data_IF_432076311455
#
_entry.id   IF_432076311455
#
_cell.length_a   1.000
_cell.length_b   1.000
_cell.length_c   1.000
_cell.angle_alpha   90.00
_cell.angle_beta   90.00
_cell.angle_gamma   90.00
#
_symmetry.space_group_name_H-M   'P 1'
#
loop_
_entity.id
_entity.type
_entity.pdbx_description
1 polymer ?
#
# COMPACT_ATOMS: atom_id res chain seq x y z
N UNK A 1 3.60 -10.66 -12.18
CA UNK A 1 3.43 -11.25 -10.70
C UNK A 1 4.37 -10.16 -9.59
N UNK A 2 3.35 -9.92 -8.90
CA UNK A 2 3.98 -9.04 -7.58
C UNK A 2 4.05 -9.48 -6.32
N UNK A 3 4.97 -9.63 -5.14
CA UNK A 3 4.41 -9.70 -4.12
C UNK A 3 3.75 -8.76 -3.24
N UNK A 4 3.40 -8.77 -2.29
CA UNK A 4 2.96 -7.61 -1.16
C UNK A 4 4.11 -6.94 -0.83
N UNK A 5 3.88 -5.87 -0.52
CA UNK A 5 4.88 -4.53 -0.20
C UNK A 5 5.45 -4.74 1.37
N UNK A 6 5.00 -5.64 1.84
CA UNK A 6 5.03 -6.01 3.38
C UNK A 6 5.46 -7.39 4.06
N UNK A 7 5.87 -7.24 4.80
CA UNK A 7 5.53 -8.61 6.09
C UNK A 7 4.77 -8.75 6.79
N UNK A 8 4.42 -10.40 7.08
CA UNK A 8 3.45 -9.98 8.10
C UNK A 8 1.68 -9.90 7.17
N UNK A 9 0.86 -9.87 7.89
CA UNK A 9 -0.55 -9.57 6.93
C UNK A 9 -1.10 -8.54 7.75
N UNK A 10 -1.71 -7.92 6.72
CA UNK A 10 -2.30 -6.71 6.53
C UNK A 10 -3.52 -6.73 5.74
N UNK A 11 -4.65 -5.62 6.36
CA UNK A 11 -5.76 -5.25 5.94
C UNK A 11 -5.94 -4.50 4.80
N UNK A 12 -6.56 -5.14 3.31
CA UNK A 12 -6.73 -4.16 2.63
C UNK A 12 -8.04 -3.40 2.85
N UNK A 13 -7.87 -2.09 2.87
CA UNK A 13 -9.10 -1.05 3.43
C UNK A 13 -9.42 -0.10 1.68
N UNK A 14 -8.49 0.24 0.88
CA UNK A 14 -9.35 0.12 -0.56
C UNK A 14 -8.66 -0.66 -1.63
N UNK A 15 -9.20 -0.49 -2.60
CA UNK A 15 -8.67 -1.14 -3.77
C UNK A 15 -9.04 -2.30 -4.47
N UNK A 16 -9.16 -3.15 -5.88
CA UNK A 16 -9.85 -4.20 -5.85
C UNK A 16 -9.89 -3.92 -7.77
N UNK A 17 -9.90 -4.91 -8.62
CA UNK A 17 -10.71 -5.04 -9.89
C UNK A 17 -11.71 -4.74 -10.79
N UNK A 18 -12.44 -4.11 -9.79
CA UNK A 18 -13.90 -3.72 -10.17
C UNK A 18 -14.02 -2.76 -9.93
N UNK A 19 -15.56 -1.92 -10.11
CA UNK A 19 -15.82 -0.70 -9.80
C UNK A 19 -16.78 -0.61 -7.94
N UNK A 20 -16.82 -1.62 -7.68
CA UNK A 20 -17.51 -1.75 -5.89
C UNK A 20 -16.55 -1.95 -5.26
N UNK A 21 -15.42 -2.54 -5.93
CA UNK A 21 -13.92 -2.59 -4.60
C UNK A 21 -13.10 -1.33 -4.74
N UNK A 22 -12.86 -0.90 -6.27
CA UNK A 22 -12.07 0.34 -5.89
C UNK A 22 -12.92 1.87 -5.73
N UNK A 23 -11.91 2.00 -4.62
CA UNK A 23 -12.29 3.40 -4.23
C UNK A 23 -11.56 4.69 -5.66
N UNK A 24 -11.53 4.58 -6.36
CA UNK A 24 -10.40 5.33 -7.43
C UNK A 24 -10.90 4.92 -9.02
N UNK A 25 -12.08 4.59 -8.87
CA UNK A 25 -12.29 3.71 -10.31
C UNK A 25 -12.43 4.83 -11.06
N UNK A 26 -12.86 6.12 -11.07
CA UNK A 26 -13.14 6.88 -12.45
C UNK A 26 -11.22 8.09 -12.51
N UNK A 27 -10.75 7.38 -11.46
CA UNK A 27 -9.06 8.16 -11.79
C UNK A 27 -8.40 7.25 -12.48
N UNK A 28 -8.05 6.98 -13.55
CA UNK A 28 -7.03 6.03 -14.42
C UNK A 28 -6.24 5.78 -14.09
N UNK A 29 -5.40 6.82 -13.44
CA UNK A 29 -3.86 6.39 -12.68
C UNK A 29 -3.51 5.95 -11.54
N UNK A 30 -4.70 5.65 -10.78
CA UNK A 30 -5.09 4.87 -9.53
C UNK A 30 -5.69 4.31 -9.62
N UNK A 31 -6.49 3.42 -10.22
CA UNK A 31 -7.86 3.04 -10.71
C UNK A 31 -7.66 1.47 -9.77
N UNK A 32 -6.62 0.82 -10.17
CA UNK A 32 -6.03 -0.79 -9.53
C UNK A 32 -5.12 -0.14 -8.36
N UNK A 33 -5.16 0.73 -7.59
CA UNK A 33 -4.10 1.24 -6.37
C UNK A 33 -4.74 0.44 -5.09
N UNK A 34 -4.15 0.30 -4.11
CA UNK A 34 -4.27 -0.64 -2.85
C UNK A 34 -3.68 0.43 -2.15
N UNK A 35 -4.68 0.25 -1.05
CA UNK A 35 -4.27 0.78 0.44
C UNK A 35 -4.54 0.04 1.28
N UNK A 36 -3.51 -0.29 2.37
CA UNK A 36 -2.84 -1.53 3.59
C UNK A 36 -2.50 -0.70 4.80
N UNK A 37 -3.34 -1.33 5.23
CA UNK A 37 -3.12 -0.43 6.91
C UNK A 37 -3.01 -2.22 8.00
N UNK A 38 -2.65 -2.02 9.02
CA UNK A 38 -2.96 -3.38 9.96
C UNK A 38 -3.91 -3.31 11.16
N UNK A 39 -4.46 -3.82 11.17
CA UNK A 39 -5.63 -4.12 11.67
C UNK A 39 -6.20 -4.93 13.21
N UNK A 40 -6.35 -4.86 14.42
CA UNK A 40 -6.46 -5.78 15.36
C UNK A 40 -7.74 -6.35 15.55
N UNK A 41 -8.11 -7.50 16.27
CA UNK A 41 -8.87 -8.41 16.05
C UNK A 41 -10.91 -7.52 16.13
N UNK A 42 -10.59 -6.00 16.87
CA UNK A 42 -11.65 -4.81 17.19
C UNK A 42 -12.13 -4.57 15.72
N UNK A 43 -11.64 -4.61 14.70
CA UNK A 43 -11.32 -3.25 13.33
C UNK A 43 -10.40 -2.20 13.73
N UNK A 44 -9.95 -1.98 14.82
CA UNK A 44 -8.61 -0.96 15.35
C UNK A 44 -7.83 -0.87 14.61
N UNK A 45 -7.06 0.17 14.35
CA UNK A 45 -5.60 -0.21 12.94
C UNK A 45 -4.67 1.17 14.20
N UNK A 46 -5.14 1.61 15.19
CA UNK A 46 -3.81 1.92 16.17
C UNK A 46 -4.66 1.79 17.90
N UNK A 47 -3.59 1.54 18.44
CA UNK A 47 -3.53 1.79 19.98
C UNK A 47 -3.22 2.90 21.05
N UNK A 48 -4.17 3.13 21.58
CA UNK A 48 -4.15 4.78 21.90
C UNK A 48 -4.83 6.11 21.37
N UNK A 49 -4.21 7.34 21.23
CA UNK A 49 -4.63 8.35 20.87
C UNK A 49 -4.26 8.30 19.43
N UNK A 50 -5.04 8.54 18.41
CA UNK A 50 -4.72 8.42 17.12
C UNK A 50 -4.80 9.57 16.38
N UNK A 51 -3.98 10.63 17.37
CA UNK A 51 -3.77 12.02 16.70
C UNK A 51 -1.52 12.08 16.90
N UNK A 52 -1.74 10.84 17.16
CA UNK A 52 -0.21 9.96 17.33
C UNK A 52 0.15 8.94 16.53
N UNK A 53 1.12 9.28 15.59
CA UNK A 53 1.03 8.35 14.55
C UNK A 53 1.98 7.01 15.15
N UNK A 54 2.86 7.15 16.41
CA UNK A 54 3.35 6.35 16.66
C UNK A 54 2.19 4.94 17.41
N UNK A 55 1.05 5.39 17.69
CA UNK A 55 -0.10 4.36 17.95
C UNK A 55 -0.61 3.36 17.27
N UNK A 56 -0.33 4.00 15.66
CA UNK A 56 -0.39 3.09 14.98
C UNK A 56 0.01 1.57 14.39
N UNK A 57 -0.47 0.89 14.34
CA UNK A 57 0.32 -0.33 13.80
C UNK A 57 1.13 -0.84 12.86
N UNK A 58 0.68 0.05 12.02
CA UNK A 58 1.71 -0.02 10.58
C UNK A 58 2.53 1.10 10.79
N UNK A 59 2.34 1.81 11.48
CA UNK A 59 3.58 2.86 11.68
C UNK A 59 5.12 2.67 12.16
N UNK A 60 6.32 3.08 11.04
CA UNK A 60 7.31 2.44 11.00
C UNK A 60 7.53 0.73 10.72
N UNK A 61 6.57 0.15 10.27
CA UNK A 61 6.74 -1.38 9.76
C UNK A 61 7.77 -1.36 8.01
N UNK A 62 8.64 -2.22 8.59
CA UNK A 62 9.17 -2.73 6.97
C UNK A 62 7.96 -2.25 5.73
N UNK A 63 8.76 -2.08 4.74
CA UNK A 63 8.48 -1.66 3.37
C UNK A 63 9.25 -2.56 2.60
N UNK A 64 8.78 -3.43 1.37
CA UNK A 64 9.24 -3.97 0.46
C UNK A 64 9.49 -3.86 -0.82
N UNK A 65 10.22 -3.98 -1.36
CA UNK A 65 10.44 -4.25 -2.91
C UNK A 65 9.26 -5.36 -3.52
N UNK A 66 8.24 -5.04 -4.19
CA UNK A 66 7.32 -5.90 -4.81
C UNK A 66 8.10 -7.11 -5.67
N UNK A 67 8.84 -6.66 -6.31
CA UNK A 67 9.58 -7.47 -7.72
C UNK A 67 10.67 -6.97 -7.75
N UNK A 68 11.67 -7.59 -8.61
CA UNK A 68 12.97 -7.01 -8.83
C UNK A 68 12.93 -5.95 -9.75
N UNK A 69 14.06 -4.85 -9.94
CA UNK A 69 13.60 -4.00 -10.90
C UNK A 69 14.92 -3.13 -10.48
N UNK A 70 14.59 -1.89 -11.21
CA UNK A 70 15.26 -0.65 -11.20
C UNK A 70 14.58 0.43 -10.13
N UNK A 71 15.02 1.14 -9.25
CA UNK A 71 14.50 2.36 -8.82
C UNK A 71 14.56 3.38 -9.92
N UNK A 72 13.47 4.00 -10.21
CA UNK A 72 13.75 5.22 -10.93
C UNK A 72 12.89 6.55 -10.49
N UNK A 73 12.27 6.87 -9.43
CA UNK A 73 11.96 7.84 -8.70
C UNK A 73 11.91 7.90 -7.49
N UNK A 74 12.48 8.94 -6.57
CA UNK A 74 11.99 8.69 -5.05
C UNK A 74 11.97 9.68 -4.83
N UNK A 75 11.22 10.02 -3.52
CA UNK A 75 11.13 11.33 -2.16
C UNK A 75 11.28 10.83 -0.91
N UNK A 76 12.25 11.27 0.06
CA UNK A 76 12.20 10.50 1.13
C UNK A 76 12.79 11.91 2.44
N UNK A 77 12.08 13.45 2.05
CA UNK A 77 12.32 14.26 2.18
C UNK A 77 11.47 15.13 3.17
N UNK A 78 9.15 15.02 2.75
CA UNK A 78 8.54 15.40 3.11
C UNK A 78 8.67 14.49 4.42
N UNK A 79 8.05 15.92 5.61
CA UNK A 79 7.36 15.23 6.76
C UNK A 79 6.30 14.82 6.84
N UNK A 80 6.20 13.67 7.67
CA UNK A 80 4.42 13.31 8.16
C UNK A 80 3.48 14.03 7.99
N UNK A 81 2.23 13.68 7.76
CA UNK A 81 0.97 14.82 7.65
C UNK A 81 0.71 14.64 9.51
N UNK A 82 -0.18 15.07 9.26
CA UNK A 82 -1.40 15.35 10.65
C UNK A 82 -2.04 14.31 10.67
N UNK A 83 -1.85 13.67 11.57
CA UNK A 83 -2.71 12.89 11.81
C UNK A 83 -4.27 13.65 12.91
N UNK A 84 -5.33 13.68 12.10
CA UNK A 84 -6.45 13.81 13.00
C UNK A 84 -7.72 12.93 14.47
N UNK A 85 -7.29 11.92 13.51
CA UNK A 85 -8.20 11.14 14.11
C UNK A 85 -9.71 10.91 13.63
N UNK A 86 -10.00 11.84 13.17
CA UNK A 86 -11.36 11.94 12.37
C UNK A 86 -11.45 11.96 11.01
N UNK A 87 -10.77 11.39 10.51
CA UNK A 87 -10.83 11.41 8.98
C UNK A 87 -10.37 12.27 7.60
N UNK A 88 -9.78 13.61 8.61
CA UNK A 88 -9.41 14.40 7.64
C UNK A 88 -7.92 14.55 7.46
N UNK A 89 -7.73 14.99 6.56
CA UNK A 89 -6.35 15.07 5.88
C UNK A 89 -5.58 16.43 6.04
N UNK A 90 -4.23 16.73 6.11
CA UNK A 90 -3.53 17.79 6.09
C UNK A 90 -3.69 18.85 5.04
N UNK A 91 -4.12 20.03 5.41
CA UNK A 91 -4.39 20.94 4.45
C UNK A 91 -3.11 21.43 3.44
N UNK A 92 -1.88 21.32 4.43
CA UNK A 92 -0.72 21.88 3.60
C UNK A 92 -0.04 20.63 3.10
N UNK A 93 -0.47 19.82 2.56
CA UNK A 93 0.47 18.64 1.92
C UNK A 93 0.48 19.42 0.13
N UNK A 94 1.87 19.12 -0.05
CA UNK A 94 2.10 19.80 -1.63
C UNK A 94 2.41 18.67 -2.29
N UNK A 95 2.83 17.41 -1.88
CA UNK A 95 2.93 16.30 -2.93
C UNK A 95 1.94 15.14 -2.01
N UNK A 96 0.77 14.67 -3.30
CA UNK A 96 -0.21 13.62 -2.58
C UNK A 96 0.56 12.70 -1.93
N UNK A 97 1.29 11.88 -2.85
CA UNK A 97 2.13 10.53 -2.88
C UNK A 97 2.93 10.73 -1.14
N UNK A 98 3.22 11.87 -0.64
CA UNK A 98 4.34 12.33 0.08
C UNK A 98 6.04 11.67 -0.34
N UNK A 99 6.65 10.81 0.62
CA UNK A 99 7.47 10.12 0.52
C UNK A 99 7.06 8.97 -0.35
N UNK A 100 7.60 8.76 -1.50
CA UNK A 100 7.35 7.43 -2.48
C UNK A 100 8.71 6.58 -3.00
N UNK A 101 8.87 5.24 -3.65
CA UNK A 101 9.72 5.09 -4.47
C UNK A 101 9.04 4.32 -5.43
N UNK A 102 9.50 4.72 -6.72
CA UNK A 102 8.95 4.05 -8.02
C UNK A 102 9.77 3.13 -8.79
N UNK A 103 9.73 1.80 -8.73
CA UNK A 103 10.41 0.96 -9.50
C UNK A 103 10.26 0.27 -10.65
N UNK A 104 10.92 0.41 -11.45
CA UNK A 104 10.85 -0.30 -13.02
C UNK A 104 11.07 -1.59 -13.41
N UNK A 105 9.84 -2.56 -13.87
CA UNK A 105 9.98 -4.29 -13.57
C UNK A 105 10.27 -4.33 -14.95
N UNK A 106 9.76 -3.49 -16.20
CA UNK A 106 9.58 -3.96 -17.21
C UNK A 106 9.20 -2.54 -18.40
N UNK A 107 9.21 -3.06 -19.50
CA UNK A 107 9.15 -1.44 -20.55
C UNK A 107 7.92 -0.58 -20.01
N UNK A 108 6.66 -1.52 -19.53
CA UNK A 108 5.29 -0.51 -18.89
C UNK A 108 5.05 -1.00 -17.70
N UNK A 109 5.66 -1.30 -16.84
CA UNK A 109 5.56 -2.11 -15.46
C UNK A 109 6.36 -1.38 -14.52
N UNK A 110 5.93 -0.48 -13.97
CA UNK A 110 6.57 0.52 -12.92
C UNK A 110 5.41 0.31 -11.62
N UNK A 111 6.04 0.39 -10.17
CA UNK A 111 5.73 -0.36 -9.03
C UNK A 111 5.25 1.64 -8.33
N UNK A 112 4.54 2.02 -7.96
CA UNK A 112 4.38 3.16 -6.91
C UNK A 112 4.11 2.53 -5.21
N UNK A 113 5.12 3.21 -4.47
CA UNK A 113 4.68 2.62 -2.96
C UNK A 113 4.80 4.44 -2.43
N UNK A 114 3.77 4.86 -1.98
CA UNK A 114 3.60 6.35 -1.28
C UNK A 114 3.53 6.08 0.26
N UNK A 115 3.39 7.01 0.64
CA UNK A 115 3.40 7.42 2.29
C UNK A 115 4.46 6.83 3.06
N UNK A 116 5.99 6.59 2.35
CA UNK A 116 6.66 6.54 3.20
C UNK A 116 6.93 7.33 4.28
N UNK A 117 7.83 6.74 5.21
CA UNK A 117 8.18 7.37 6.86
C UNK A 117 9.24 7.90 6.31
N UNK A 118 9.55 9.52 6.45
CA UNK A 118 10.56 10.73 6.28
C UNK A 118 12.06 9.75 6.76
N UNK A 119 13.10 10.23 5.67
CA UNK A 119 14.28 9.65 5.90
C UNK A 119 14.24 8.04 6.33
N UNK A 120 13.70 7.55 5.58
CA UNK A 120 13.14 5.79 5.75
C UNK A 120 13.57 4.81 4.73
N UNK A 121 14.24 5.20 3.28
CA UNK A 121 14.61 5.01 2.41
C UNK A 121 15.64 4.37 2.01
N UNK A 122 16.01 3.26 1.99
CA UNK A 122 17.10 2.14 1.80
C UNK A 122 17.95 1.72 0.67
N UNK A 123 17.23 2.70 -0.31
CA UNK A 123 17.63 2.61 -1.64
C UNK A 123 17.72 4.17 -2.44
N UNK A 124 18.37 4.15 -3.40
CA UNK A 124 18.35 5.31 -4.02
C UNK A 124 18.14 5.62 -5.58
N UNK A 125 17.62 6.04 -6.58
CA UNK A 125 17.12 6.46 -8.28
C UNK A 125 18.42 5.60 -8.73
N UNK A 126 18.58 4.64 -9.37
CA UNK A 126 19.59 3.54 -9.95
C UNK A 126 20.15 2.95 -9.65
N UNK A 127 19.27 2.44 -8.09
CA UNK A 127 19.26 0.92 -7.49
C UNK A 127 18.66 -0.29 -8.12
N UNK A 128 19.24 -1.09 -8.11
CA UNK A 128 18.73 -2.68 -8.27
C UNK A 128 18.38 -3.44 -6.88
N UNK A 129 16.52 -3.31 -7.28
CA UNK A 129 16.21 -3.80 -6.00
C UNK A 129 15.87 -5.62 -6.38
N UNK A 130 15.75 -6.78 -5.52
CA UNK A 130 15.33 -7.69 -5.62
C UNK A 130 13.68 -7.91 -4.62
N UNK A 131 13.13 -9.08 -5.51
CA UNK A 131 11.71 -8.87 -4.37
C UNK A 131 12.11 -8.92 -3.37
N UNK A 132 11.39 -9.15 -2.31
CA UNK A 132 11.17 -9.17 -0.79
C UNK A 132 12.60 -7.86 0.07
N UNK A 133 13.35 -7.65 -1.09
CA UNK A 133 13.95 -6.52 -0.51
C UNK A 133 13.66 -5.26 0.62
N UNK A 134 14.01 -5.22 1.71
CA UNK A 134 13.91 -3.99 1.95
C UNK A 134 14.37 -2.78 2.05
N UNK A 135 13.00 -1.82 1.54
CA UNK A 135 13.00 -0.45 0.35
C UNK A 135 13.30 0.76 1.19
N UNK A 136 12.27 0.56 2.29
CA UNK A 136 11.74 2.11 3.17
C UNK A 136 10.66 1.24 4.81
N UNK A 137 10.48 2.31 5.29
CA UNK A 137 9.46 2.18 6.10
C UNK A 137 7.76 2.51 6.16
N UNK A 138 6.90 2.02 6.71
CA UNK A 138 5.68 3.32 6.33
C UNK A 138 5.52 4.20 7.55
N UNK A 139 4.64 4.92 6.72
CA UNK A 139 4.69 6.90 7.58
C UNK A 139 3.63 7.12 7.19
N UNK A 140 3.23 8.16 7.39
CA UNK A 140 2.52 8.85 6.78
C UNK A 140 2.22 10.18 5.96
N UNK A 141 3.19 10.20 5.17
CA UNK A 141 3.62 11.46 4.73
C UNK A 141 2.93 11.62 3.44
N UNK A 142 2.54 12.72 2.91
CA UNK A 142 1.24 12.99 1.66
C UNK A 142 -0.06 12.90 1.81
N UNK A 143 -1.07 13.02 1.31
CA UNK A 143 -2.38 12.95 1.57
C UNK A 143 -2.85 11.78 2.49
N UNK A 144 -2.48 11.80 3.81
CA UNK A 144 -3.22 10.56 4.12
C UNK A 144 -4.64 11.08 5.27
N UNK A 145 -5.07 10.13 6.05
CA UNK A 145 -6.25 10.42 6.76
C UNK A 145 -5.84 9.50 8.13
N UNK A 146 -4.47 8.57 7.81
CA UNK A 146 -4.09 7.61 8.73
C UNK A 146 -2.45 7.17 8.11
N UNK A 147 -1.92 6.40 9.08
CA UNK A 147 -0.42 5.76 8.33
C UNK A 147 -0.91 4.49 7.68
N UNK A 148 -0.77 4.45 6.08
CA UNK A 148 -0.65 3.24 5.59
C UNK A 148 0.23 3.24 4.57
N UNK A 149 -0.02 2.20 3.93
CA UNK A 149 0.94 2.28 2.61
C UNK A 149 -0.45 1.55 1.01
N UNK A 150 0.21 2.96 0.67
CA UNK A 150 0.00 3.31 -1.00
C UNK A 150 0.76 2.25 -1.76
N UNK A 151 -0.08 1.59 -2.51
CA UNK A 151 1.12 0.50 -3.15
C UNK A 151 -0.06 0.60 -5.30
N UNK A 152 0.53 0.71 -6.47
CA UNK A 152 0.08 0.22 -7.61
C UNK A 152 0.65 0.07 -8.49
N UNK A 153 0.35 -0.65 -9.64
CA UNK A 153 1.28 -0.61 -10.71
C UNK A 153 0.83 0.16 -11.48
N UNK A 154 1.64 1.08 -12.69
CA UNK A 154 1.21 1.28 -13.71
C UNK A 154 2.04 1.50 -14.65
N UNK A 155 1.59 1.92 -16.38
CA UNK A 155 2.19 1.80 -17.34
C UNK A 155 3.40 2.72 -17.93
N UNK A 156 3.54 3.16 -17.20
CA UNK A 156 4.35 3.81 -17.19
C UNK A 156 5.20 4.89 -15.85
N UNK A 157 6.28 6.34 -16.07
CA UNK A 157 6.95 6.23 -14.67
C UNK A 157 6.28 7.34 -14.19
N UNK A 158 5.21 8.48 -14.45
CA UNK A 158 4.96 9.40 -13.89
C UNK A 158 3.17 8.97 -12.70
N UNK A 159 3.64 8.97 -11.68
CA UNK A 159 1.91 8.70 -11.12
C UNK A 159 1.02 9.59 -11.43
N UNK A 160 1.20 10.91 -12.04
CA UNK A 160 0.24 11.78 -12.35
C UNK A 160 -0.48 11.50 -14.12
N UNK A 161 0.06 10.50 -14.72
CA UNK A 161 0.02 10.83 -16.24
C UNK A 161 -0.25 9.34 -16.28
N UNK A 162 0.30 8.33 -15.73
CA UNK A 162 0.51 6.74 -16.15
C UNK A 162 -0.86 5.80 -15.75
N UNK A 163 -1.57 4.83 -16.65
CA UNK A 163 -2.74 4.72 -16.37
C UNK A 163 -1.92 3.60 -15.05
N UNK A 164 -3.15 3.29 -13.96
CA UNK A 164 -2.74 1.83 -13.52
C UNK A 164 -3.44 0.44 -14.12
N UNK A 165 -2.69 -0.36 -13.60
CA UNK A 165 -2.58 -1.58 -14.24
C UNK A 165 -3.12 -2.55 -13.26
N UNK A 166 -4.23 -3.76 -13.49
CA UNK A 166 -4.50 -4.54 -12.64
C UNK A 166 -3.23 -5.09 -12.14
N UNK A 167 -3.09 -5.67 -10.74
CA UNK A 167 -2.06 -6.48 -10.22
C UNK A 167 -2.58 -7.74 -10.08
N UNK A 168 -1.66 -8.95 -10.61
CA UNK A 168 -1.98 -10.37 -10.25
C UNK A 168 -0.78 -10.60 -9.23
N UNK A 169 -0.78 -11.10 -7.91
CA UNK A 169 -0.24 -11.20 -6.74
C UNK A 169 -0.34 -12.94 -7.20
N UNK A 170 1.34 -13.13 -6.69
CA UNK A 170 1.27 -14.01 -6.47
C UNK A 170 1.98 -15.20 -4.89
N UNK A 171 1.39 -16.15 -4.32
CA UNK A 171 2.19 -16.97 -3.36
C UNK A 171 1.76 -15.97 -2.37
N UNK A 172 0.44 -15.76 -1.81
CA UNK A 172 0.29 -14.95 -1.26
C UNK A 172 -1.33 -15.60 -0.51
N UNK A 173 -1.42 -14.97 0.78
CA UNK A 173 -2.70 -15.89 1.10
C UNK A 173 -3.71 -14.81 2.12
N UNK A 174 -5.25 -14.95 1.63
CA UNK A 174 -6.34 -13.92 1.65
C UNK A 174 -7.23 -14.56 2.07
N UNK A 175 -8.16 -13.99 3.49
CA UNK A 175 -8.91 -14.36 3.68
C UNK A 175 -9.92 -13.09 3.94
N UNK A 176 -11.55 -13.38 4.42
CA UNK A 176 -12.05 -12.20 4.61
C UNK A 176 -11.47 -11.41 6.37
N UNK A 177 -11.17 -10.30 6.41
CA UNK A 177 -11.28 -9.29 7.85
C UNK A 177 -12.06 -9.63 8.47
N UNK A 178 -12.24 -10.39 9.97
CA UNK A 178 -13.31 -9.75 10.97
C UNK A 178 -13.33 -8.73 11.62
N UNK A 179 -14.24 -8.22 11.69
CA UNK A 179 -15.08 -6.83 12.50
C UNK A 179 -14.45 -5.80 11.18
N UNK A 180 -14.52 -5.31 9.53
CA UNK A 180 -14.19 -4.68 8.61
C UNK A 180 -15.18 -3.65 9.19
N UNK A 181 -16.47 -3.81 9.44
CA UNK A 181 -17.88 -3.01 9.50
C UNK A 181 -17.31 -1.70 10.67
N UNK A 182 -16.38 -1.75 11.38
CA UNK A 182 -16.40 -0.84 12.41
C UNK A 182 -15.53 0.31 11.59
N UNK A 183 -14.55 -0.25 10.83
CA UNK A 183 -13.56 0.56 10.30
C UNK A 183 -14.05 1.46 9.01
N UNK A 184 -15.03 0.51 8.73
CA UNK A 184 -15.30 0.92 7.04
C UNK A 184 -17.10 0.22 7.09
N UNK A 185 -17.79 1.42 7.32
CA UNK A 185 -19.24 0.55 7.70
C UNK A 185 -20.25 0.43 5.97
N UNK A 186 -19.15 0.61 4.53
CA UNK A 186 -19.82 0.36 3.17
C UNK A 186 -19.82 -1.28 3.25
N UNK A 187 -20.71 -1.75 2.19
CA UNK A 187 -21.01 -2.91 2.00
C UNK A 187 -19.75 -3.49 1.54
N UNK A 188 -19.03 -4.73 1.61
CA UNK A 188 -17.75 -5.24 1.46
C UNK A 188 -18.56 -5.77 -0.11
N UNK A 189 -17.49 -5.80 -1.09
CA UNK A 189 -17.38 -5.85 -2.84
C UNK A 189 -17.87 -7.76 -2.49
N UNK A 190 -18.62 -8.00 -3.75
CA UNK A 190 -18.51 -9.26 -3.84
C UNK A 190 -17.35 -10.20 -3.73
N UNK A 191 -17.41 -11.25 -3.00
CA UNK A 191 -16.35 -12.26 -2.49
C UNK A 191 -15.51 -12.20 -4.60
N UNK A 192 -14.29 -12.39 -4.06
CA UNK A 192 -13.60 -13.14 -5.45
C UNK A 192 -13.21 -14.56 -5.55
N UNK A 193 -13.80 -14.95 -6.31
CA UNK A 193 -13.33 -16.71 -7.05
C UNK A 193 -12.59 -17.39 -5.82
N UNK A 194 -12.42 -18.54 -5.34
CA UNK A 194 -11.47 -19.34 -4.67
C UNK A 194 -10.38 -19.35 -5.54
N UNK A 195 -8.76 -18.95 -5.38
CA UNK A 195 -7.60 -19.12 -5.80
C UNK A 195 -7.49 -17.62 -6.86
N UNK A 196 -8.39 -16.87 -6.87
CA UNK A 196 -7.96 -15.66 -7.64
C UNK A 196 -6.68 -14.99 -7.01
N UNK A 197 -5.72 -14.69 -7.89
CA UNK A 197 -4.65 -13.72 -7.81
C UNK A 197 -4.90 -12.30 -7.64
N UNK A 198 -6.17 -12.08 -7.56
CA UNK A 198 -6.22 -10.63 -7.03
C UNK A 198 -6.90 -10.37 -5.66
N UNK A 199 -6.92 -9.47 -4.97
CA UNK A 199 -7.12 -9.00 -3.54
C UNK A 199 -8.09 -7.90 -3.95
N UNK A 200 -8.91 -7.96 -2.35
CA UNK A 200 -9.83 -6.94 -2.58
C UNK A 200 -10.29 -6.21 -1.12
N UNK A 201 -10.64 -4.91 -1.10
CA UNK A 201 -11.49 -4.22 -0.37
C UNK A 201 -12.03 -4.77 0.84
N UNK A 202 -11.79 -5.10 2.22
CA UNK A 202 -12.12 -6.40 3.21
C UNK A 202 -11.06 -7.77 3.22
N UNK A 203 -10.23 -7.61 2.68
CA UNK A 203 -9.26 -9.13 2.79
C UNK A 203 -8.13 -8.62 3.54
N UNK A 204 -7.71 -9.80 4.34
CA UNK A 204 -6.89 -9.96 5.36
C UNK A 204 -5.35 -10.61 4.33
N UNK A 205 -4.31 -9.72 4.20
CA UNK A 205 -3.70 -10.41 3.38
C UNK A 205 -2.05 -10.78 3.40
N UNK A 206 -1.75 -11.74 3.18
CA UNK A 206 -0.25 -11.51 3.39
C UNK A 206 0.62 -12.62 2.20
N UNK A 207 2.46 -12.12 2.44
CA UNK A 207 2.65 -12.99 1.54
C UNK A 207 3.36 -14.83 2.19
N UNK A 208 2.86 -15.70 1.47
CA UNK A 208 3.81 -16.78 1.61
C UNK A 208 4.99 -16.95 1.77
N UNK A 209 5.86 -17.00 2.83
CA UNK A 209 7.11 -17.25 3.04
C UNK A 209 6.94 -18.78 2.55
N UNK A 210 7.77 -19.15 1.47
CA UNK A 210 8.11 -20.67 0.91
C UNK A 210 9.01 -20.75 2.11
N UNK A 211 8.83 -21.98 2.91
CA UNK A 211 9.95 -22.60 3.86
C UNK A 211 10.75 -22.91 2.43
N UNK A 212 11.84 -22.80 2.53
CA UNK A 212 13.08 -23.21 1.91
C UNK A 212 12.73 -24.12 1.91
N UNK A 213 12.71 -24.50 0.38
CA UNK A 213 13.05 -26.07 0.31
C UNK A 213 14.45 -26.11 0.77
N UNK A 214 14.71 -27.53 1.03
CA UNK A 214 15.58 -27.56 2.07
C UNK A 214 16.42 -28.64 0.84
#
# INVERSE_FOLDING_TARGET
NYSLPFQGRWTVVNGGVDKDASHSWGIPTQRYAYDFVIMDEEGGTCSGDPTVLENYYCYGKEVLAPADGVVVDAKDHYKDSRTYGNGKTDPFIKDIRGNYIVIKHGSKEYSVIAHLLPHSLKVKIGDKVKRGEIIAKCGNSGNTTEPHIHFQIQDGRSFLASAGLPICFKDIQQEPIQNYHKFDPRPLPKPLEEGSPFIQRGNLVGNIIGMAKR
#
